data_IF_583010907030
#
_entry.id   IF_583010907030
#
_cell.length_a   1.000
_cell.length_b   1.000
_cell.length_c   1.000
_cell.angle_alpha   90.00
_cell.angle_beta   90.00
_cell.angle_gamma   90.00
#
_symmetry.space_group_name_H-M   'P 1'
#
loop_
_entity.id
_entity.type
_entity.pdbx_description
1 polymer ?
#
# COMPACT_ATOMS: atom_id res chain seq x y z
N UNK A 1 4.81 -26.09 21.10
CA UNK A 1 5.21 -24.53 20.27
C UNK A 1 6.22 -24.55 18.40
N UNK A 2 5.43 -23.71 17.86
CA UNK A 2 5.42 -22.79 16.67
C UNK A 2 7.15 -22.48 17.18
N UNK A 3 7.47 -23.90 16.22
CA UNK A 3 9.57 -22.91 15.93
C UNK A 3 8.99 -22.31 14.21
N UNK A 4 9.74 -21.58 14.34
CA UNK A 4 9.34 -19.95 13.31
C UNK A 4 11.26 -19.93 12.90
N UNK A 5 11.29 -19.78 11.34
CA UNK A 5 12.66 -19.76 10.67
C UNK A 5 13.60 -18.77 11.45
N UNK A 6 14.78 -19.22 11.70
CA UNK A 6 16.18 -18.28 12.23
C UNK A 6 15.96 -16.78 11.44
N UNK A 7 15.71 -16.87 10.18
CA UNK A 7 15.34 -15.71 9.98
C UNK A 7 14.40 -14.63 10.26
N UNK A 8 13.48 -15.21 10.55
CA UNK A 8 12.04 -14.53 11.24
C UNK A 8 12.68 -13.63 12.09
N UNK A 9 13.75 -13.82 13.06
CA UNK A 9 14.21 -12.91 14.11
C UNK A 9 14.96 -11.88 14.04
N UNK A 10 15.52 -11.46 12.72
CA UNK A 10 15.97 -10.46 12.03
C UNK A 10 15.37 -9.27 11.27
N UNK A 11 13.70 -9.56 11.26
CA UNK A 11 12.84 -8.33 11.06
C UNK A 11 12.43 -7.50 12.26
N UNK A 12 12.59 -6.47 12.38
CA UNK A 12 12.07 -5.84 13.22
C UNK A 12 10.84 -5.56 13.19
N UNK A 13 10.72 -4.37 14.05
CA UNK A 13 8.71 -3.76 14.27
C UNK A 13 8.87 -2.51 13.51
N UNK A 14 7.49 -2.71 12.79
CA UNK A 14 7.44 -0.99 12.05
C UNK A 14 6.69 -0.07 12.71
N UNK A 15 7.59 1.20 13.11
CA UNK A 15 7.30 2.26 13.78
C UNK A 15 6.54 3.22 12.92
N UNK A 16 6.63 3.58 11.79
CA UNK A 16 5.55 4.51 11.07
C UNK A 16 4.40 4.11 11.41
N UNK A 17 3.40 2.88 11.99
CA UNK A 17 2.30 2.36 12.03
C UNK A 17 2.08 2.99 13.25
N UNK A 18 3.08 2.60 14.54
CA UNK A 18 2.55 2.59 15.79
C UNK A 18 2.45 4.28 15.98
N UNK A 19 3.03 5.03 15.63
CA UNK A 19 3.05 6.53 15.16
C UNK A 19 1.23 6.76 14.75
N UNK A 20 1.62 6.81 13.78
CA UNK A 20 -0.04 6.72 13.23
C UNK A 20 -1.22 6.39 13.74
N UNK A 21 -1.53 5.10 14.41
CA UNK A 21 -2.42 4.34 15.28
C UNK A 21 -2.49 5.41 16.54
N UNK A 22 -1.08 5.96 16.88
CA UNK A 22 -1.35 7.09 18.37
C UNK A 22 -2.15 8.16 17.46
N UNK A 23 -1.48 8.72 16.30
CA UNK A 23 -1.97 10.01 16.26
C UNK A 23 -3.75 10.10 15.83
N UNK A 24 -4.28 8.88 15.10
CA UNK A 24 -5.58 8.66 14.87
C UNK A 24 -6.66 8.77 16.02
N UNK A 25 -5.78 8.04 17.40
CA UNK A 25 -6.25 7.81 18.37
C UNK A 25 -6.45 9.61 19.41
N UNK A 26 -5.74 10.49 18.56
CA UNK A 26 -5.74 11.87 19.94
C UNK A 26 -6.36 12.45 18.87
N UNK A 27 -6.70 12.36 17.37
CA UNK A 27 -7.72 12.88 16.77
C UNK A 27 -9.10 12.65 17.08
N UNK A 28 -9.79 11.00 17.27
CA UNK A 28 -10.86 10.57 17.61
C UNK A 28 -10.88 11.27 18.97
N UNK A 29 -10.05 11.64 19.61
CA UNK A 29 -10.35 12.15 21.12
C UNK A 29 -10.40 13.84 20.83
N UNK A 30 -10.85 14.42 19.53
CA UNK A 30 -10.64 15.88 18.99
C UNK A 30 -10.06 16.42 19.33
N UNK A 31 -8.57 15.95 19.54
CA UNK A 31 -7.24 16.73 19.26
C UNK A 31 -6.78 17.32 17.82
N UNK A 32 -6.59 18.20 17.84
CA UNK A 32 -5.65 18.63 16.26
C UNK A 32 -4.33 18.32 16.25
N UNK A 33 -3.90 17.25 15.33
CA UNK A 33 -2.84 16.74 15.00
C UNK A 33 -2.13 16.91 14.16
N UNK A 34 -0.72 17.35 13.45
CA UNK A 34 -0.49 17.54 12.20
C UNK A 34 0.33 15.68 12.49
N UNK A 35 0.07 15.30 11.45
CA UNK A 35 0.61 14.04 11.23
C UNK A 35 1.77 14.06 10.08
N UNK A 36 3.21 14.33 10.26
CA UNK A 36 4.21 14.10 9.28
C UNK A 36 4.87 12.95 9.11
N UNK A 37 4.62 11.55 10.02
CA UNK A 37 5.31 10.23 10.09
C UNK A 37 4.49 9.58 8.76
N UNK A 38 3.72 9.90 7.78
CA UNK A 38 3.31 8.70 6.75
C UNK A 38 3.92 9.09 5.00
N UNK A 39 4.37 8.53 4.49
CA UNK A 39 5.01 8.98 3.22
C UNK A 39 4.00 8.58 1.92
N UNK A 40 2.91 8.56 2.17
CA UNK A 40 1.56 7.78 1.04
C UNK A 40 1.28 9.41 0.82
N UNK A 41 1.19 9.68 -0.20
CA UNK A 41 0.54 11.55 -0.34
C UNK A 41 -0.90 11.06 -0.38
N UNK A 42 -1.34 12.34 0.14
CA UNK A 42 -2.40 12.81 0.22
C UNK A 42 -3.69 13.07 -0.90
N UNK A 43 -3.03 13.23 -2.36
CA UNK A 43 -3.97 13.27 -3.21
C UNK A 43 -4.57 11.50 -4.12
N UNK A 44 -5.73 11.60 -4.80
CA UNK A 44 -6.42 10.76 -5.34
C UNK A 44 -5.43 10.13 -6.18
N UNK A 45 -5.36 9.03 -6.97
CA UNK A 45 -5.28 8.51 -7.76
C UNK A 45 -6.02 9.21 -8.74
N UNK A 46 -4.87 9.81 -10.32
CA UNK A 46 -5.07 10.74 -11.35
C UNK A 46 -6.69 9.69 -11.63
N UNK A 47 -7.66 10.39 -12.26
CA UNK A 47 -8.57 9.24 -13.16
C UNK A 47 -8.37 9.15 -14.12
N UNK A 48 -7.72 8.81 -15.26
CA UNK A 48 -7.09 8.58 -16.28
C UNK A 48 -6.59 7.07 -15.98
N UNK A 49 -5.96 6.46 -14.54
CA UNK A 49 -5.82 5.47 -14.17
C UNK A 49 -6.81 4.93 -13.68
N UNK A 50 -7.61 5.14 -12.83
CA UNK A 50 -8.78 4.68 -12.21
C UNK A 50 -9.64 4.26 -13.58
N UNK A 51 -10.10 5.27 -14.51
CA UNK A 51 -10.44 4.85 -15.93
C UNK A 51 -9.74 3.48 -16.37
N UNK A 52 -8.34 3.29 -16.89
CA UNK A 52 -7.61 2.65 -17.52
C UNK A 52 -7.94 0.82 -16.73
N UNK A 53 -7.95 0.66 -15.17
CA UNK A 53 -8.34 -0.09 -13.99
C UNK A 53 -9.45 -0.62 -14.07
N UNK A 54 -10.21 0.48 -14.38
CA UNK A 54 -12.21 -0.56 -14.39
C UNK A 54 -12.22 -1.05 -15.97
N UNK A 55 -11.76 -0.09 -16.89
CA UNK A 55 -11.85 -0.83 -18.19
C UNK A 55 -11.42 -2.40 -17.93
N UNK A 56 -9.73 -2.65 -17.86
CA UNK A 56 -9.13 -3.63 -17.91
C UNK A 56 -10.33 -4.67 -16.79
N UNK A 57 -10.46 -4.42 -15.94
CA UNK A 57 -11.81 -5.22 -15.36
C UNK A 57 -12.68 -5.83 -16.06
N UNK A 58 -13.33 -4.68 -16.73
CA UNK A 58 -14.65 -4.82 -17.28
C UNK A 58 -14.30 -5.84 -18.47
N UNK A 59 -13.22 -5.53 -19.23
CA UNK A 59 -12.65 -6.19 -20.56
C UNK A 59 -12.29 -8.00 -20.06
N UNK A 60 -11.81 -8.25 -19.02
CA UNK A 60 -11.76 -9.47 -17.97
C UNK A 60 -10.40 -9.71 -18.17
N UNK A 61 -9.82 -8.73 -17.61
CA UNK A 61 -8.40 -8.81 -17.14
C UNK A 61 -7.90 -8.86 -15.87
N UNK A 62 -8.56 -10.49 -15.42
CA UNK A 62 -8.62 -11.13 -14.41
C UNK A 62 -8.05 -12.21 -14.07
N UNK A 63 -6.97 -12.47 -14.86
CA UNK A 63 -6.19 -13.98 -14.74
C UNK A 63 -4.92 -13.70 -14.28
N UNK A 64 -4.23 -14.90 -14.76
CA UNK A 64 -2.78 -14.70 -14.06
C UNK A 64 -2.08 -13.49 -15.10
N UNK A 65 -0.68 -13.51 -14.74
CA UNK A 65 -0.01 -12.65 -16.04
C UNK A 65 1.58 -13.45 -15.43
N UNK A 66 2.30 -13.13 -16.75
CA UNK A 66 4.19 -13.47 -16.91
C UNK A 66 4.37 -13.27 -15.32
N UNK A 67 5.49 -14.02 -14.72
CA UNK A 67 5.56 -13.38 -13.47
C UNK A 67 7.04 -12.89 -13.91
N UNK A 68 7.65 -12.04 -14.97
CA UNK A 68 8.08 -10.78 -15.00
C UNK A 68 7.01 -9.28 -15.00
N UNK A 69 5.56 -9.67 -15.25
CA UNK A 69 4.69 -8.64 -15.35
C UNK A 69 4.33 -8.50 -16.87
N UNK A 70 3.07 -7.41 -17.28
CA UNK A 70 2.84 -7.61 -18.30
C UNK A 70 3.56 -7.21 -19.37
N UNK A 71 3.92 -7.58 -20.70
CA UNK A 71 4.69 -7.11 -21.72
C UNK A 71 4.33 -5.62 -21.66
N UNK A 72 3.49 -4.78 -22.49
CA UNK A 72 3.03 -3.54 -22.22
C UNK A 72 3.79 -2.72 -21.33
N UNK A 73 3.44 -3.05 -19.77
CA UNK A 73 3.85 -2.21 -19.06
C UNK A 73 5.24 -2.24 -18.70
N UNK A 74 6.13 -3.59 -18.93
CA UNK A 74 7.82 -3.40 -18.77
C UNK A 74 8.47 -3.07 -20.31
N UNK A 75 7.53 -2.32 -21.22
CA UNK A 75 8.23 -1.90 -22.28
C UNK A 75 8.11 -0.21 -21.85
N UNK A 76 6.78 0.01 -21.27
CA UNK A 76 7.07 1.39 -20.83
C UNK A 76 7.69 2.33 -19.52
N UNK A 77 8.58 1.13 -18.67
CA UNK A 77 8.98 1.49 -17.71
C UNK A 77 10.02 1.43 -17.97
#
# INVERSE_FOLDING_TARGET
MLQLASGMGRLGTESAFEVLARAKALEAQGKSIISLSIGQPDFQTPGHIVEAAVKALKDGHHGYTPANGIPQVREAV
#
